data_IF_677596302439
#
_entry.id   IF_677596302439
#
_cell.length_a   1.000
_cell.length_b   1.000
_cell.length_c   1.000
_cell.angle_alpha   90.00
_cell.angle_beta   90.00
_cell.angle_gamma   90.00
#
_symmetry.space_group_name_H-M   'P 1'
#
loop_
_entity.id
_entity.type
_entity.pdbx_description
1 polymer ?
#
# COMPACT_ATOMS: atom_id res chain seq x y z
N UNK A 1 33.09 -23.35 -39.77
CA UNK A 1 32.17 -24.53 -38.98
C UNK A 1 32.47 -24.41 -37.79
N UNK A 2 30.78 -24.41 -37.65
CA UNK A 2 30.42 -24.17 -36.59
C UNK A 2 30.34 -23.20 -35.47
N UNK A 3 29.05 -22.72 -34.19
CA UNK A 3 29.14 -21.76 -33.97
C UNK A 3 28.39 -22.25 -32.43
N UNK A 4 28.87 -21.59 -31.12
CA UNK A 4 28.48 -21.59 -29.87
C UNK A 4 28.99 -21.24 -28.88
N UNK A 5 28.94 -19.98 -27.89
CA UNK A 5 28.15 -19.87 -27.51
C UNK A 5 27.74 -18.88 -27.06
N UNK A 6 26.46 -17.71 -27.70
CA UNK A 6 25.90 -16.31 -26.90
C UNK A 6 25.29 -16.94 -25.60
N UNK A 7 25.80 -16.15 -24.91
CA UNK A 7 25.26 -15.62 -23.08
C UNK A 7 24.51 -14.64 -23.73
N UNK A 8 23.21 -14.27 -24.21
CA UNK A 8 22.65 -13.49 -24.27
C UNK A 8 22.03 -13.19 -23.02
N UNK A 9 22.75 -11.67 -22.47
CA UNK A 9 22.21 -10.52 -23.40
C UNK A 9 21.12 -10.07 -22.02
N UNK A 10 21.04 -8.82 -20.92
CA UNK A 10 20.19 -7.80 -20.85
C UNK A 10 20.00 -8.19 -18.91
N UNK A 11 20.81 -7.83 -18.51
CA UNK A 11 20.18 -7.07 -16.82
C UNK A 11 19.69 -6.05 -17.39
N UNK A 12 18.66 -5.65 -17.90
CA UNK A 12 17.81 -4.37 -18.20
C UNK A 12 17.14 -3.48 -16.92
N UNK A 13 18.56 -2.47 -16.45
CA UNK A 13 18.31 -1.43 -15.72
C UNK A 13 17.05 -1.00 -16.06
N UNK A 14 15.88 -1.42 -15.24
CA UNK A 14 14.57 -1.01 -15.68
C UNK A 14 14.43 0.62 -14.05
N UNK A 15 14.98 1.12 -14.68
CA UNK A 15 15.08 2.75 -14.55
C UNK A 15 13.40 3.21 -14.34
N UNK A 16 12.41 3.03 -14.00
CA UNK A 16 10.87 3.27 -14.12
C UNK A 16 11.13 4.13 -12.77
N UNK A 17 11.66 5.28 -13.03
CA UNK A 17 10.90 6.51 -12.05
C UNK A 17 9.57 6.42 -11.71
N UNK A 18 9.30 6.10 -10.14
CA UNK A 18 8.11 6.43 -9.69
C UNK A 18 7.54 7.64 -9.43
N UNK A 19 7.22 8.38 -10.06
CA UNK A 19 6.07 9.43 -9.73
C UNK A 19 5.02 9.30 -8.62
N UNK A 20 5.26 10.56 -8.03
CA UNK A 20 4.57 11.17 -6.71
C UNK A 20 3.82 13.01 -7.11
N UNK A 21 2.77 12.51 -6.17
CA UNK A 21 2.06 13.63 -6.06
C UNK A 21 3.12 14.62 -4.95
N UNK A 22 2.75 16.22 -4.87
CA UNK A 22 3.50 16.82 -3.79
C UNK A 22 3.32 16.54 -2.29
N UNK A 23 1.73 15.27 -2.65
CA UNK A 23 1.44 14.93 -1.47
C UNK A 23 1.61 14.14 -0.93
N UNK A 24 2.62 13.33 -1.66
CA UNK A 24 3.31 11.43 -1.33
C UNK A 24 2.26 10.85 -2.77
N UNK A 25 1.56 10.82 -2.90
CA UNK A 25 0.59 9.95 -3.40
C UNK A 25 1.11 9.45 -4.49
N UNK A 26 0.94 7.81 -5.10
CA UNK A 26 1.52 7.28 -6.35
C UNK A 26 0.92 8.25 -7.11
N UNK A 27 1.28 8.37 -8.33
CA UNK A 27 0.25 9.03 -9.55
C UNK A 27 0.12 8.37 -10.43
N UNK A 28 0.19 6.92 -10.40
CA UNK A 28 0.57 5.99 -11.09
C UNK A 28 -0.08 4.60 -10.54
N UNK A 29 -1.56 4.12 -10.24
CA UNK A 29 -1.77 2.99 -9.29
C UNK A 29 -0.77 1.43 -9.82
N UNK A 30 -0.37 1.80 -10.78
CA UNK A 30 0.17 0.20 -11.64
C UNK A 30 1.37 0.10 -10.97
N UNK A 31 2.52 1.21 -10.45
CA UNK A 31 3.68 1.16 -10.18
C UNK A 31 3.69 0.61 -8.76
N UNK A 32 2.79 0.77 -8.18
CA UNK A 32 2.68 0.10 -6.55
C UNK A 32 3.34 -1.44 -6.98
N UNK A 33 4.18 -1.86 -5.85
CA UNK A 33 4.66 -2.93 -5.17
C UNK A 33 5.20 -2.85 -3.76
N UNK A 34 5.56 -4.09 -3.42
CA UNK A 34 6.12 -4.19 -1.65
C UNK A 34 7.28 -3.28 -1.47
N UNK A 35 7.91 -3.03 -2.58
CA UNK A 35 9.47 -1.82 -2.13
C UNK A 35 9.11 -0.51 -2.25
N UNK A 36 8.15 -0.44 -3.06
CA UNK A 36 7.08 1.46 -3.45
C UNK A 36 6.27 1.23 -1.79
N UNK A 37 6.22 0.68 -1.50
CA UNK A 37 5.06 0.65 -0.16
C UNK A 37 6.05 1.15 0.98
N UNK A 38 7.32 -0.09 1.10
CA UNK A 38 8.06 0.47 1.75
C UNK A 38 8.73 1.73 1.83
N UNK A 39 8.98 2.21 0.73
CA UNK A 39 9.56 3.53 1.04
C UNK A 39 8.44 4.72 0.97
N UNK A 40 7.58 4.59 0.59
CA UNK A 40 6.24 5.84 0.72
C UNK A 40 6.05 5.41 2.57
N UNK A 41 6.05 4.50 3.43
CA UNK A 41 6.11 3.98 4.68
C UNK A 41 7.20 4.25 5.28
N UNK A 42 8.35 4.86 4.66
CA UNK A 42 9.59 5.21 5.35
C UNK A 42 9.27 6.99 5.32
N UNK A 43 8.94 7.29 4.38
CA UNK A 43 8.87 8.82 4.34
C UNK A 43 7.44 9.08 5.14
N UNK A 44 6.38 8.57 5.58
CA UNK A 44 5.45 8.96 6.44
C UNK A 44 5.98 7.76 8.16
N UNK A 45 7.15 8.04 8.08
CA UNK A 45 7.56 7.47 9.48
C UNK A 45 6.89 6.39 10.20
N UNK A 46 6.33 4.97 9.60
CA UNK A 46 5.64 3.78 9.84
C UNK A 46 6.69 2.57 9.07
N UNK A 47 6.72 1.67 10.46
CA UNK A 47 7.11 0.57 10.77
C UNK A 47 6.29 -0.54 9.95
N UNK A 48 6.40 -0.58 8.72
CA UNK A 48 5.07 -1.72 8.43
C UNK A 48 5.75 -3.30 9.01
N UNK A 49 4.92 -3.40 9.97
CA UNK A 49 3.96 -4.79 10.94
C UNK A 49 3.34 -5.68 9.65
N UNK A 50 3.19 -6.58 10.45
CA UNK A 50 2.16 -7.28 9.33
C UNK A 50 0.77 -6.89 9.60
N UNK A 51 0.03 -5.96 10.93
CA UNK A 51 -1.20 -5.78 11.01
C UNK A 51 -1.44 -4.58 9.84
N UNK A 52 -0.22 -3.75 9.87
CA UNK A 52 0.11 -2.81 8.93
C UNK A 52 -0.56 -3.40 7.29
N UNK A 53 0.14 -4.25 6.89
CA UNK A 53 0.33 -5.34 5.31
C UNK A 53 -1.20 -5.58 5.66
N UNK A 54 -1.67 -6.43 6.71
CA UNK A 54 -3.16 -6.36 6.28
C UNK A 54 -3.99 -4.94 5.34
N UNK A 55 -3.81 -4.10 6.50
CA UNK A 55 -4.73 -2.85 6.27
C UNK A 55 -4.43 -2.75 4.65
N UNK A 56 -3.53 -2.47 4.25
CA UNK A 56 -2.72 -1.82 3.25
C UNK A 56 -3.48 -2.58 2.00
N UNK A 57 -2.95 -3.83 1.82
CA UNK A 57 -3.51 -4.98 0.99
C UNK A 57 -4.96 -4.96 1.20
N UNK A 58 -5.79 -5.11 1.84
CA UNK A 58 -7.50 -4.69 2.17
C UNK A 58 -7.61 -3.59 1.95
N UNK A 59 -7.34 -2.80 1.71
CA UNK A 59 -7.70 -0.74 0.76
C UNK A 59 -6.92 -1.59 -0.48
N UNK A 60 -6.06 -1.63 -0.85
CA UNK A 60 -5.75 -1.43 -2.36
C UNK A 60 -6.33 -2.24 -3.02
N UNK A 61 -6.67 -3.58 -2.82
CA UNK A 61 -7.73 -5.04 -3.19
C UNK A 61 -9.06 -4.05 -3.37
N UNK A 62 -9.59 -3.48 -2.34
CA UNK A 62 -10.89 -2.89 -2.05
C UNK A 62 -11.21 -1.61 -3.17
N UNK A 63 -10.27 -0.94 -3.19
CA UNK A 63 -9.84 0.12 -4.14
C UNK A 63 -9.35 -0.30 -6.07
N UNK A 64 -9.41 -1.33 -5.92
CA UNK A 64 -8.73 -1.95 -7.53
C UNK A 64 -9.95 -2.42 -7.76
N UNK A 65 -11.05 -3.67 -6.59
CA UNK A 65 -12.29 -4.08 -7.30
C UNK A 65 -13.21 -2.61 -7.26
N UNK A 66 -13.61 -1.82 -6.55
CA UNK A 66 -14.62 -0.58 -6.22
C UNK A 66 -14.01 0.68 -6.23
N UNK A 67 -13.41 0.69 -6.73
CA UNK A 67 -12.70 2.08 -7.28
C UNK A 67 -13.35 3.42 -6.45
N UNK A 68 -13.47 2.93 -4.90
CA UNK A 68 -13.77 3.59 -3.76
C UNK A 68 -13.14 3.10 -2.75
N UNK A 69 -12.51 4.29 -1.88
CA UNK A 69 -11.95 3.93 -0.43
C UNK A 69 -12.65 2.92 0.69
N UNK A 70 -12.30 2.14 1.25
CA UNK A 70 -12.98 0.75 2.46
C UNK A 70 -13.17 2.56 3.72
N UNK A 71 -14.54 2.03 4.11
CA UNK A 71 -14.93 2.60 5.31
C UNK A 71 -14.12 2.84 6.06
N UNK A 72 -14.18 3.01 7.49
CA UNK A 72 -13.43 2.51 8.64
C UNK A 72 -14.18 1.71 9.29
N UNK A 73 -15.24 1.22 9.83
CA UNK A 73 -15.79 0.22 9.73
C UNK A 73 -15.47 -1.23 9.46
N UNK A 74 -15.96 -0.89 7.56
CA UNK A 74 -14.37 -2.14 7.25
C UNK A 74 -13.24 -2.47 7.29
N UNK A 75 -12.59 -1.36 7.47
CA UNK A 75 -11.35 -1.62 7.59
C UNK A 75 -10.96 -2.36 9.54
N UNK A 76 -12.17 -2.18 10.28
CA UNK A 76 -11.89 -2.67 11.70
C UNK A 76 -12.80 -4.23 11.58
N UNK A 77 -13.97 -4.41 10.78
CA UNK A 77 -13.79 -5.51 10.60
C UNK A 77 -12.96 -6.50 9.59
N UNK A 78 -12.55 -5.96 8.95
CA UNK A 78 -11.17 -6.69 8.07
C UNK A 78 -10.06 -7.03 8.59
N UNK A 79 -9.66 -6.60 10.52
CA UNK A 79 -9.36 -7.00 11.42
C UNK A 79 -9.16 -7.79 12.08
N UNK A 80 -10.49 -7.59 12.15
CA UNK A 80 -11.26 -8.59 13.95
C UNK A 80 -11.48 -9.92 12.96
N UNK A 81 -11.71 -9.99 11.59
CA UNK A 81 -11.79 -11.44 10.95
C UNK A 81 -10.30 -11.94 11.18
N UNK A 82 -9.64 -11.01 11.63
CA UNK A 82 -7.90 -11.80 11.50
C UNK A 82 -7.40 -12.43 12.57
N UNK A 83 -7.84 -11.54 13.75
CA UNK A 83 -7.72 -11.23 15.31
C UNK A 83 -8.52 -11.77 16.13
N UNK A 84 -8.99 -13.35 15.95
CA UNK A 84 -10.29 -13.93 16.87
C UNK A 84 -9.88 -13.82 18.60
N UNK A 85 -11.15 -13.78 18.46
CA UNK A 85 -11.77 -13.07 20.20
C UNK A 85 -11.00 -11.94 20.34
N UNK A 86 -10.37 -10.64 19.58
CA UNK A 86 -10.54 -9.30 20.27
C UNK A 86 -11.71 -8.46 19.63
N UNK A 87 -12.47 -7.92 19.96
CA UNK A 87 -12.47 -6.31 19.59
C UNK A 87 -11.71 -5.11 19.29
N UNK A 88 -11.82 -4.78 17.83
CA UNK A 88 -10.70 -3.69 17.47
C UNK A 88 -11.80 -2.47 17.25
N UNK A 89 -11.01 -1.45 17.66
CA UNK A 89 -11.63 0.14 17.41
C UNK A 89 -10.86 0.83 16.83
N UNK A 90 -11.40 2.08 16.73
CA UNK A 90 -10.81 2.81 16.04
C UNK A 90 -9.37 3.55 16.64
N UNK A 91 -9.07 3.32 17.81
CA UNK A 91 -7.43 3.62 18.59
C UNK A 91 -6.74 2.62 17.78
N UNK A 92 -7.27 1.22 17.50
CA UNK A 92 -6.39 -0.03 17.03
C UNK A 92 -5.31 0.88 16.03
N UNK A 93 -6.47 1.03 14.88
CA UNK A 93 -6.09 1.68 13.33
C UNK A 93 -5.21 3.17 13.79
N UNK A 94 -5.40 3.89 14.57
CA UNK A 94 -4.61 5.57 15.10
C UNK A 94 -3.16 4.98 15.50
N UNK A 95 -3.11 3.49 15.92
CA UNK A 95 -2.26 3.34 16.40
C UNK A 95 -0.86 2.42 15.43
N UNK A 96 -1.77 2.19 14.63
CA UNK A 96 -0.93 1.44 13.34
C UNK A 96 -0.44 3.03 12.03
N UNK A 97 -1.58 3.80 12.15
CA UNK A 97 -1.22 4.89 11.32
C UNK A 97 -1.67 6.38 11.82
N UNK A 98 -0.90 7.05 12.85
CA UNK A 98 -0.77 7.83 13.71
C UNK A 98 -1.12 9.25 13.29
N UNK A 99 -1.34 10.19 11.86
CA UNK A 99 -1.68 10.98 11.12
C UNK A 99 -3.04 10.68 10.85
N UNK A 100 -3.27 9.56 10.31
CA UNK A 100 -4.51 9.70 10.14
C UNK A 100 -4.92 7.77 9.45
N UNK A 101 -5.25 7.00 9.61
CA UNK A 101 -6.11 5.57 8.69
C UNK A 101 -5.89 5.66 7.54
N UNK A 102 -6.80 6.71 7.37
CA UNK A 102 -7.36 6.89 5.78
C UNK A 102 -6.45 7.32 5.00
N UNK A 103 -5.92 8.36 5.64
CA UNK A 103 -4.27 8.89 4.78
C UNK A 103 -3.30 8.33 4.34
N UNK A 104 -2.67 7.61 5.81
CA UNK A 104 -1.44 7.50 5.40
C UNK A 104 -1.32 5.71 5.03
N UNK A 105 -2.94 4.95 5.38
CA UNK A 105 -3.08 3.69 5.22
C UNK A 105 -3.40 3.56 2.95
N UNK A 106 -4.13 4.92 2.87
CA UNK A 106 -4.60 4.69 1.29
C UNK A 106 -2.60 5.26 0.70
N UNK A 107 -2.32 6.39 1.23
CA UNK A 107 -1.22 6.89 0.92
C UNK A 107 0.08 5.45 0.21
N UNK A 108 0.48 4.63 1.47
CA UNK A 108 1.08 2.86 1.29
C UNK A 108 0.41 2.48 0.67
N UNK A 109 -0.94 2.08 0.64
CA UNK A 109 -1.54 0.99 -0.60
C UNK A 109 -1.38 1.61 -2.09
N UNK A 110 -0.77 3.21 -1.64
CA UNK A 110 -0.83 3.17 -3.52
C UNK A 110 -1.75 3.52 -4.05
N UNK A 111 -2.76 3.86 -3.58
CA UNK A 111 -4.20 4.16 -4.42
C UNK A 111 -4.23 5.76 -4.32
N UNK A 112 -4.99 6.69 -5.08
CA UNK A 112 -5.12 7.90 -4.93
C UNK A 112 -5.68 8.63 -3.64
N UNK A 113 -5.14 10.12 -3.09
CA UNK A 113 -6.06 10.66 -2.27
C UNK A 113 -7.70 10.20 -2.06
N UNK A 114 -8.28 9.78 -1.22
CA UNK A 114 -9.74 9.57 -1.15
C UNK A 114 -10.34 10.86 -1.38
N UNK A 115 -11.09 11.02 -1.80
CA UNK A 115 -11.74 12.57 -2.41
C UNK A 115 -12.89 13.00 -1.49
N UNK A 116 -13.47 11.82 -0.36
CA UNK A 116 -13.87 11.77 0.91
C UNK A 116 -13.41 11.20 1.89
N UNK A 117 -13.54 12.03 3.33
CA UNK A 117 -12.85 11.67 4.32
C UNK A 117 -13.73 10.12 4.86
N UNK A 118 -12.62 9.47 5.16
CA UNK A 118 -13.85 8.49 5.91
C UNK A 118 -14.66 8.27 7.20
#
# INVERSE_FOLDING_TARGET
MITKKNFNKNFYKLSNTIEITSEGYLKNIQDWNIMVAKKIAKKENICLKNDHWKIIIFIRNFYLKFKIAPSMRMLLKSIEKEIEGKKINSIYLFKLFPKGPAEQASKIAGIPKPSQCL
#
